data_IF_281535579625
#
_entry.id   IF_281535579625
#
_cell.length_a   1.000
_cell.length_b   1.000
_cell.length_c   1.000
_cell.angle_alpha   90.00
_cell.angle_beta   90.00
_cell.angle_gamma   90.00
#
_symmetry.space_group_name_H-M   'P 1'
#
loop_
_entity.id
_entity.type
_entity.pdbx_description
1 polymer ?
#
# COMPACT_ATOMS: atom_id res chain seq x y z
N UNK A 1 25.18 -25.94 -4.25
CA UNK A 1 26.69 -25.17 -3.30
C UNK A 1 25.61 -24.73 -1.78
N UNK A 2 25.53 -24.74 -1.26
CA UNK A 2 24.35 -23.91 -0.10
C UNK A 2 25.74 -22.93 0.41
N UNK A 3 25.67 -21.63 -0.02
CA UNK A 3 25.28 -20.68 0.94
C UNK A 3 26.68 -20.12 1.58
N UNK A 4 27.97 -20.13 1.14
CA UNK A 4 29.20 -18.56 2.11
C UNK A 4 28.18 -17.35 1.27
N UNK A 5 27.51 -16.75 1.14
CA UNK A 5 26.82 -15.35 1.03
C UNK A 5 27.18 -14.81 2.75
N UNK A 6 28.34 -13.90 2.76
CA UNK A 6 28.77 -12.69 3.68
C UNK A 6 27.40 -11.80 4.12
N UNK A 7 26.87 -11.87 5.19
CA UNK A 7 25.75 -10.94 5.51
C UNK A 7 26.57 -9.69 5.41
N UNK A 8 26.44 -8.52 4.54
CA UNK A 8 26.20 -7.38 4.81
C UNK A 8 25.76 -7.19 5.85
N UNK A 9 26.15 -6.26 6.59
CA UNK A 9 25.18 -5.26 7.67
C UNK A 9 24.62 -4.37 6.95
N UNK A 10 23.63 -4.34 6.95
CA UNK A 10 22.83 -3.57 5.93
C UNK A 10 21.41 -4.11 6.55
N UNK A 11 21.18 -2.92 7.77
CA UNK A 11 20.23 -3.07 8.95
C UNK A 11 18.69 -2.51 8.32
N UNK A 12 17.76 -3.39 8.82
CA UNK A 12 16.60 -2.82 9.24
C UNK A 12 15.67 -1.87 8.61
N UNK A 13 14.97 -2.56 7.77
CA UNK A 13 13.76 -2.33 6.66
C UNK A 13 12.85 -3.47 6.90
N UNK A 14 12.09 -3.97 8.29
CA UNK A 14 11.22 -4.62 8.35
C UNK A 14 10.21 -4.02 7.26
N UNK A 15 8.90 -4.60 6.21
CA UNK A 15 8.24 -4.13 5.39
C UNK A 15 6.75 -4.74 5.97
N UNK A 16 6.08 -3.35 7.08
CA UNK A 16 4.93 -3.83 6.89
C UNK A 16 3.85 -2.71 6.30
N UNK A 17 2.46 -3.42 6.23
CA UNK A 17 1.14 -2.88 5.45
C UNK A 17 0.13 -3.96 6.16
N UNK A 18 -0.87 -3.51 5.67
CA UNK A 18 -2.42 -3.97 6.31
C UNK A 18 -3.18 -3.88 5.14
N UNK A 19 -4.33 -4.54 5.36
CA UNK A 19 -5.13 -5.26 4.07
C UNK A 19 -6.46 -5.95 4.77
N UNK A 20 -7.74 -5.35 3.67
CA UNK A 20 -8.69 -6.43 4.44
C UNK A 20 -8.96 -8.03 3.60
N UNK A 21 -9.83 -9.04 4.68
CA UNK A 21 -9.95 -10.17 3.07
C UNK A 21 -11.63 -9.83 2.69
N UNK A 22 -12.02 -10.93 2.33
CA UNK A 22 -13.84 -10.74 1.61
C UNK A 22 -14.56 -10.76 2.76
N UNK A 23 -14.28 -10.78 3.95
CA UNK A 23 -15.67 -10.89 5.16
C UNK A 23 -14.90 -9.56 6.14
N UNK A 24 -14.20 -9.02 5.38
CA UNK A 24 -13.66 -7.55 5.98
C UNK A 24 -13.03 -7.55 7.32
N UNK A 25 -12.33 -8.83 7.25
CA UNK A 25 -11.20 -8.84 8.76
C UNK A 25 -9.90 -7.80 8.36
N UNK A 26 -9.30 -7.67 9.00
CA UNK A 26 -8.05 -6.57 8.77
C UNK A 26 -6.70 -7.94 9.81
N UNK A 27 -5.88 -7.95 8.49
CA UNK A 27 -4.72 -8.65 8.45
C UNK A 27 -3.36 -7.45 8.38
N UNK A 28 -2.57 -7.28 9.56
CA UNK A 28 -1.09 -6.82 9.00
C UNK A 28 0.16 -7.70 8.16
N UNK A 29 0.96 -7.63 7.65
CA UNK A 29 1.59 -8.21 7.16
C UNK A 29 2.63 -7.71 7.20
N UNK A 30 3.92 -8.37 7.76
CA UNK A 30 4.93 -7.76 8.05
C UNK A 30 6.35 -8.84 7.44
N UNK A 31 6.99 -8.10 6.93
CA UNK A 31 8.14 -8.75 6.10
C UNK A 31 9.83 -8.70 6.36
N UNK A 32 10.38 -9.81 6.55
CA UNK A 32 11.75 -9.67 6.79
C UNK A 32 12.87 -9.32 5.44
N UNK A 33 12.34 -7.94 4.89
CA UNK A 33 12.98 -7.39 3.75
C UNK A 33 12.91 -8.12 2.38
N UNK A 34 11.77 -7.05 1.54
CA UNK A 34 12.08 -7.47 -0.27
C UNK A 34 10.67 -8.55 -0.24
N UNK A 35 9.73 -8.58 0.82
CA UNK A 35 8.77 -9.38 0.08
C UNK A 35 7.20 -8.71 -0.70
N UNK A 36 6.72 -9.54 -1.20
CA UNK A 36 5.34 -8.90 -2.28
C UNK A 36 5.13 -8.18 -1.53
N UNK A 37 5.21 -6.81 -1.48
CA UNK A 37 4.51 -5.42 -1.42
C UNK A 37 3.46 -5.15 -2.32
N UNK A 38 2.43 -4.81 -2.21
CA UNK A 38 1.27 -4.42 -3.20
C UNK A 38 1.88 -3.21 -3.51
N UNK A 39 1.64 -2.89 -4.53
CA UNK A 39 2.72 -1.55 -5.17
C UNK A 39 1.74 -0.06 -4.48
N UNK A 40 2.68 0.70 -4.49
CA UNK A 40 2.38 1.96 -4.14
C UNK A 40 1.27 2.12 -2.38
N UNK A 41 1.75 0.86 -1.21
CA UNK A 41 1.77 1.44 -0.35
C UNK A 41 2.68 1.85 0.47
N UNK A 42 2.80 2.73 1.48
CA UNK A 42 4.26 2.88 2.64
C UNK A 42 4.33 1.90 3.17
N UNK A 43 5.74 1.85 2.50
CA UNK A 43 6.40 1.01 3.31
C UNK A 43 7.15 1.48 4.63
N UNK A 44 6.37 0.27 5.96
CA UNK A 44 7.04 0.98 7.16
C UNK A 44 6.96 -0.23 7.89
N UNK A 45 7.44 -0.39 9.35
CA UNK A 45 7.48 -1.63 9.80
C UNK A 45 6.07 -1.36 10.38
N UNK A 46 5.92 -3.03 10.91
CA UNK A 46 4.60 -3.23 11.23
C UNK A 46 4.25 -2.09 12.55
N UNK A 47 5.32 -1.98 13.31
CA UNK A 47 5.03 -0.82 14.37
C UNK A 47 4.66 -0.02 14.05
N UNK A 48 5.39 0.98 13.00
CA UNK A 48 5.16 1.91 12.06
C UNK A 48 3.63 1.81 11.35
N UNK A 49 3.21 1.12 11.00
CA UNK A 49 2.05 0.94 10.30
C UNK A 49 1.00 0.90 11.29
N UNK A 50 0.99 0.48 12.81
CA UNK A 50 0.12 1.08 13.88
C UNK A 50 -0.05 2.48 14.30
N UNK A 51 1.14 2.87 14.06
CA UNK A 51 1.53 4.11 14.55
C UNK A 51 1.10 5.29 13.71
N UNK A 52 1.23 4.67 12.52
CA UNK A 52 1.27 6.19 11.64
C UNK A 52 0.00 5.96 10.60
N UNK A 53 0.32 4.59 10.06
CA UNK A 53 -0.87 4.61 8.59
C UNK A 53 -2.39 3.92 9.15
N UNK A 54 -2.15 3.60 10.16
CA UNK A 54 -3.38 2.48 10.67
C UNK A 54 -4.97 3.26 10.59
N UNK A 55 -4.64 4.28 10.91
CA UNK A 55 -5.90 4.86 11.12
C UNK A 55 -5.45 6.59 10.89
N UNK A 56 -6.26 7.27 10.29
CA UNK A 56 -5.95 8.64 10.00
C UNK A 56 -6.42 9.31 11.30
N UNK A 57 -4.92 10.08 11.62
CA UNK A 57 -5.99 11.37 13.07
C UNK A 57 -6.78 12.15 12.76
N UNK A 58 -8.02 12.37 13.74
CA UNK A 58 -8.83 13.37 13.56
C UNK A 58 -8.09 14.70 13.56
N UNK A 59 -8.90 15.48 13.23
CA UNK A 59 -8.85 17.66 13.82
C UNK A 59 -7.96 17.55 15.19
N UNK A 60 -7.81 17.17 15.48
CA UNK A 60 -7.10 17.07 17.33
C UNK A 60 -5.88 15.69 17.39
N UNK A 61 -5.41 15.50 16.16
CA UNK A 61 -4.37 14.67 15.74
C UNK A 61 -4.51 13.33 16.65
N UNK A 62 -5.98 12.64 16.74
CA UNK A 62 -6.04 11.39 17.28
C UNK A 62 -6.83 10.45 16.58
N UNK A 63 -5.89 9.14 16.84
CA UNK A 63 -6.62 8.01 16.36
C UNK A 63 -7.10 7.68 16.87
N UNK A 64 -8.42 7.17 15.97
CA UNK A 64 -9.60 6.22 16.60
C UNK A 64 -10.15 5.21 15.72
N UNK A 65 -9.87 4.04 16.91
CA UNK A 65 -9.63 3.10 16.54
C UNK A 65 -11.21 1.98 16.33
N UNK A 66 -12.14 2.72 17.40
CA UNK A 66 -13.43 2.35 17.54
C UNK A 66 -13.54 0.68 17.98
N UNK A 67 -12.42 0.30 19.12
CA UNK A 67 -12.94 -1.35 19.02
C UNK A 67 -14.04 -1.04 19.86
N UNK A 68 -14.77 -2.89 19.64
CA UNK A 68 -15.77 -3.17 20.20
C UNK A 68 -15.80 -3.59 21.93
N UNK A 69 -16.88 -3.50 22.15
CA UNK A 69 -16.92 -3.90 23.27
C UNK A 69 -16.06 -5.72 24.28
N UNK A 70 -16.30 -6.63 23.64
CA UNK A 70 -15.65 -7.84 23.25
C UNK A 70 -14.15 -7.16 22.99
N UNK A 71 -13.42 -6.85 22.04
CA UNK A 71 -12.43 -6.43 21.89
C UNK A 71 -11.70 -5.34 23.13
N UNK A 72 -12.36 -4.41 23.78
CA UNK A 72 -11.56 -3.94 24.68
C UNK A 72 -11.65 -4.60 25.82
N UNK A 73 -12.59 -5.11 26.20
CA UNK A 73 -12.98 -6.09 27.15
C UNK A 73 -11.31 -7.47 27.45
N UNK A 74 -11.00 -8.05 26.30
CA UNK A 74 -10.15 -8.35 26.21
C UNK A 74 -8.70 -7.80 26.99
N UNK A 75 -8.82 -6.83 26.45
CA UNK A 75 -7.76 -5.58 26.81
C UNK A 75 -7.92 -5.19 27.83
N UNK A 76 -8.80 -4.97 28.79
CA UNK A 76 -8.98 -4.65 30.28
C UNK A 76 -8.52 -5.87 30.97
N UNK A 77 -9.10 -6.67 30.77
CA UNK A 77 -8.54 -7.94 31.17
C UNK A 77 -6.68 -8.25 31.76
N UNK A 78 -5.87 -8.00 30.59
CA UNK A 78 -4.43 -7.90 30.57
C UNK A 78 -3.99 -6.46 31.06
N UNK A 79 -4.99 -5.47 31.29
CA UNK A 79 -4.29 -4.27 31.84
C UNK A 79 -4.10 -4.43 33.42
N UNK A 80 -3.08 -3.73 34.08
CA UNK A 80 -2.71 -4.30 35.32
C UNK A 80 -2.89 -3.02 36.00
N UNK A 81 -2.74 -2.65 37.93
CA UNK A 81 -2.74 -1.59 38.23
C UNK A 81 -2.03 -0.66 37.77
N UNK A 82 -1.89 0.27 38.09
CA UNK A 82 -0.64 1.36 36.56
C UNK A 82 0.49 1.75 38.06
N UNK A 83 2.03 1.24 37.71
CA UNK A 83 3.11 2.12 38.46
C UNK A 83 3.21 3.30 37.59
N UNK A 84 4.36 4.54 38.46
CA UNK A 84 4.83 5.38 37.43
C UNK A 84 5.40 4.64 36.17
N UNK A 85 4.95 5.40 35.14
CA UNK A 85 5.49 5.54 33.64
C UNK A 85 6.66 6.13 33.62
N UNK A 86 7.52 5.26 32.87
CA UNK A 86 9.07 5.25 32.68
C UNK A 86 9.57 6.18 31.31
N UNK A 87 10.66 6.34 31.77
CA UNK A 87 11.08 6.98 30.60
C UNK A 87 10.99 6.40 29.05
N UNK A 88 10.83 4.94 28.60
CA UNK A 88 10.92 4.54 27.50
C UNK A 88 9.42 3.78 27.21
N UNK A 89 8.40 3.75 26.61
CA UNK A 89 7.34 3.42 26.30
C UNK A 89 6.17 3.76 26.13
N UNK A 90 5.18 3.52 25.02
CA UNK A 90 4.28 3.65 24.77
C UNK A 90 3.33 2.78 25.90
N UNK A 91 2.07 3.38 26.11
CA UNK A 91 0.96 2.85 27.26
C UNK A 91 -0.03 2.51 26.70
N UNK A 92 -1.00 1.36 26.80
CA UNK A 92 -2.31 1.38 26.98
C UNK A 92 -2.98 1.32 28.53
N UNK A 93 -3.42 2.79 28.43
CA UNK A 93 -4.41 2.79 30.03
C UNK A 93 -5.82 2.70 29.63
N UNK A 94 -6.58 2.51 30.79
CA UNK A 94 -8.02 2.17 31.16
C UNK A 94 -7.68 3.93 32.13
N UNK A 95 -8.75 4.24 31.97
CA UNK A 95 -9.51 5.65 32.17
C UNK A 95 -10.65 5.18 33.34
N UNK A 96 -10.42 6.41 34.35
CA UNK A 96 -12.34 6.70 34.66
C UNK A 96 -13.11 7.06 33.82
N UNK A 97 -14.22 6.80 32.73
CA UNK A 97 -14.73 7.21 32.10
C UNK A 97 -15.49 8.38 32.71
N UNK A 98 -15.81 8.07 33.92
CA UNK A 98 -16.71 9.84 34.17
C UNK A 98 -15.48 11.10 34.17
N UNK A 99 -14.13 10.77 34.20
CA UNK A 99 -13.35 11.73 34.11
C UNK A 99 -12.30 11.80 32.70
N UNK A 100 -13.16 11.06 32.00
CA UNK A 100 -12.58 11.52 30.45
C UNK A 100 -12.40 12.78 30.15
N UNK A 101 -13.03 14.10 30.14
CA UNK A 101 -12.89 15.19 29.32
C UNK A 101 -11.51 16.12 30.50
N UNK A 102 -10.99 15.39 31.82
CA UNK A 102 -9.94 15.65 32.38
C UNK A 102 -8.73 14.94 31.65
N UNK A 103 -9.06 13.61 31.49
CA UNK A 103 -8.01 13.00 31.14
C UNK A 103 -7.43 13.95 29.73
N UNK A 104 -8.50 13.82 28.66
CA UNK A 104 -8.38 14.41 27.37
C UNK A 104 -8.15 15.73 27.45
N UNK A 105 -8.32 16.97 28.20
CA UNK A 105 -7.68 17.85 28.39
C UNK A 105 -6.26 18.20 28.56
N UNK A 106 -5.88 17.50 29.79
CA UNK A 106 -4.80 17.26 30.17
C UNK A 106 -3.39 16.30 29.08
N UNK A 107 -3.68 15.20 28.41
CA UNK A 107 -3.18 14.82 27.29
C UNK A 107 -3.31 15.33 25.97
N UNK A 108 -4.36 16.28 25.76
CA UNK A 108 -3.87 17.20 24.13
C UNK A 108 -3.38 18.36 24.79
N UNK A 109 -3.42 18.87 26.08
CA UNK A 109 -2.42 20.00 26.17
C UNK A 109 -1.09 19.34 25.78
N UNK A 110 -0.47 18.50 26.57
CA UNK A 110 0.92 17.83 26.91
C UNK A 110 1.07 16.99 25.65
N UNK A 111 0.39 16.93 24.47
CA UNK A 111 0.62 16.16 23.58
C UNK A 111 1.20 14.58 23.83
N UNK A 112 1.00 13.88 24.64
CA UNK A 112 1.04 12.56 25.07
C UNK A 112 0.19 11.30 24.43
N UNK A 113 -1.27 12.13 23.81
CA UNK A 113 -2.73 10.81 23.47
C UNK A 113 -2.18 10.35 21.84
N UNK A 114 -1.72 9.21 21.32
CA UNK A 114 -1.67 8.77 20.03
C UNK A 114 -3.08 8.04 19.88
N UNK A 115 -3.75 7.37 20.50
CA UNK A 115 -4.89 6.85 20.09
C UNK A 115 -6.13 6.50 20.70
N UNK A 116 -7.44 6.45 20.65
CA UNK A 116 -8.37 5.95 21.12
C UNK A 116 -9.04 4.72 20.71
N UNK A 117 -8.53 3.96 21.43
CA UNK A 117 -9.43 2.37 21.20
C UNK A 117 -10.68 2.39 21.51
N UNK A 118 -11.11 2.83 22.62
CA UNK A 118 -12.75 2.98 22.95
C UNK A 118 -12.76 3.53 24.18
N UNK A 119 -14.01 4.64 23.34
CA UNK A 119 -14.02 5.67 23.90
C UNK A 119 -15.41 5.50 25.10
N UNK A 120 -16.04 4.46 24.73
CA UNK A 120 -17.07 4.01 26.03
C UNK A 120 -16.75 3.39 26.94
N UNK A 121 -15.13 1.99 26.56
CA UNK A 121 -15.02 1.73 27.99
C UNK A 121 -13.53 3.10 28.83
N UNK A 122 -13.23 3.83 28.11
CA UNK A 122 -12.00 4.60 28.64
C UNK A 122 -10.45 4.03 27.93
N UNK A 123 -10.48 3.25 27.26
CA UNK A 123 -9.22 2.95 26.69
C UNK A 123 -8.24 3.92 25.80
N UNK A 124 -7.44 3.80 25.72
CA UNK A 124 -6.16 4.89 25.41
C UNK A 124 -5.17 4.28 25.21
N UNK A 125 -4.43 4.79 23.84
CA UNK A 125 -2.92 4.69 23.93
C UNK A 125 -2.09 6.29 24.06
N UNK A 126 -1.39 5.97 24.94
CA UNK A 126 -0.28 7.33 25.36
C UNK A 126 1.26 7.45 25.35
N UNK A 127 1.40 7.86 24.97
CA UNK A 127 3.87 8.33 25.13
C UNK A 127 3.45 9.63 26.32
N UNK A 128 3.88 9.24 27.18
CA UNK A 128 3.82 9.86 28.23
C UNK A 128 5.12 10.68 28.92
N UNK A 129 6.21 10.03 27.79
CA UNK A 129 7.81 10.24 28.06
C UNK A 129 8.17 11.73 28.32
N UNK A 130 7.74 12.59 27.48
CA UNK A 130 7.54 14.22 27.75
C UNK A 130 6.81 15.06 28.61
N UNK A 131 5.68 14.15 28.84
CA UNK A 131 4.53 14.82 29.60
C UNK A 131 4.58 13.89 31.33
N UNK A 132 5.27 13.19 31.51
CA UNK A 132 5.71 11.56 32.58
C UNK A 132 4.99 11.79 33.96
N UNK A 133 5.77 13.65 34.63
CA UNK A 133 5.19 13.82 35.55
C UNK A 133 3.38 14.46 35.74
N UNK A 134 3.01 15.09 34.98
CA UNK A 134 1.71 15.10 34.51
C UNK A 134 0.78 14.00 34.22
N UNK A 135 1.52 12.89 33.58
CA UNK A 135 0.67 11.49 33.58
C UNK A 135 0.80 10.99 34.56
N UNK A 136 1.39 10.96 35.53
CA UNK A 136 1.58 10.10 36.46
C UNK A 136 0.98 10.54 37.79
N UNK A 137 0.42 12.27 37.80
CA UNK A 137 -0.32 12.86 38.80
C UNK A 137 -2.34 12.36 38.26
N UNK A 138 -1.94 11.32 37.34
CA UNK A 138 -3.66 11.32 36.96
C UNK A 138 -3.88 10.12 37.37
N UNK A 139 -2.54 9.07 37.51
CA UNK A 139 -2.21 8.08 38.53
C UNK A 139 -2.47 8.29 40.00
N UNK A 140 -2.17 9.01 40.55
CA UNK A 140 -2.59 9.37 42.28
C UNK A 140 -3.58 9.41 42.23
N UNK A 141 -4.48 10.50 41.24
CA UNK A 141 -5.92 11.01 41.32
C UNK A 141 -7.11 9.90 40.51
N UNK A 142 -6.66 8.68 40.50
CA UNK A 142 -7.31 7.92 40.37
C UNK A 142 -8.30 8.18 38.94
N UNK A 143 -7.50 8.53 38.01
CA UNK A 143 -7.68 9.19 36.67
C UNK A 143 -7.89 8.17 36.02
N UNK A 144 -6.33 7.56 36.16
CA UNK A 144 -5.66 6.27 34.80
C UNK A 144 -5.94 5.28 36.28
N UNK A 145 -6.79 4.08 35.99
CA UNK A 145 -6.94 3.13 36.67
C UNK A 145 -6.34 1.79 36.47
N UNK A 146 -5.82 1.62 35.20
CA UNK A 146 -5.19 0.30 35.28
C UNK A 146 -4.37 0.89 33.66
N UNK A 147 -2.88 0.23 33.76
CA UNK A 147 -1.51 0.35 32.43
C UNK A 147 -1.13 -1.15 32.26
N UNK A 148 -0.67 -0.81 31.00
CA UNK A 148 0.54 -1.97 30.54
C UNK A 148 0.90 -1.51 29.42
N UNK A 149 2.47 -1.52 29.17
CA UNK A 149 3.51 -1.21 28.54
C UNK A 149 3.17 -1.83 27.12
N UNK A 150 3.17 -1.04 25.98
CA UNK A 150 2.89 -1.51 24.68
C UNK A 150 3.75 -1.30 24.05
N UNK A 151 4.58 -2.63 23.69
CA UNK A 151 5.64 -2.92 22.45
C UNK A 151 5.65 -4.06 21.64
N UNK A 152 5.24 -3.22 20.41
CA UNK A 152 5.30 -4.71 19.50
C UNK A 152 6.39 -4.55 18.67
N UNK A 153 7.09 -5.88 18.88
CA UNK A 153 8.18 -6.32 18.15
C UNK A 153 8.01 -8.16 17.98
N UNK A 154 8.21 -7.87 16.90
CA UNK A 154 8.26 -8.75 15.57
C UNK A 154 9.41 -9.95 15.17
N UNK A 155 10.78 -9.16 16.07
CA UNK A 155 11.94 -9.66 15.11
C UNK A 155 12.36 -10.46 15.92
N UNK A 156 11.46 -11.44 16.67
CA UNK A 156 12.35 -12.57 17.34
C UNK A 156 12.30 -13.84 16.89
N UNK A 157 11.94 -14.16 15.46
CA UNK A 157 11.78 -15.04 14.45
C UNK A 157 12.85 -15.99 14.27
N UNK A 158 12.96 -17.21 14.56
CA UNK A 158 14.41 -17.70 14.56
C UNK A 158 14.44 -19.10 13.28
N UNK A 159 14.88 -19.05 12.70
CA UNK A 159 15.23 -20.23 11.52
C UNK A 159 15.41 -21.57 12.02
N UNK A 160 14.95 -22.70 11.70
CA UNK A 160 15.27 -23.58 12.17
C UNK A 160 15.82 -23.86 11.00
N UNK A 161 16.83 -24.51 10.55
CA UNK A 161 18.13 -25.07 9.67
C UNK A 161 17.83 -26.98 9.89
N UNK A 162 17.33 -27.38 10.75
CA UNK A 162 16.94 -28.72 10.68
C UNK A 162 15.71 -28.64 10.10
N UNK A 163 14.35 -28.03 9.91
CA UNK A 163 12.64 -28.35 9.43
C UNK A 163 12.95 -27.26 8.40
N UNK A 164 13.86 -26.74 7.61
CA UNK A 164 13.98 -25.30 6.83
C UNK A 164 12.89 -24.96 6.97
N UNK A 165 12.31 -23.76 8.19
CA UNK A 165 10.88 -23.51 8.21
C UNK A 165 11.40 -22.14 9.54
N UNK A 166 10.84 -20.99 9.38
CA UNK A 166 10.99 -20.21 10.58
C UNK A 166 10.14 -20.42 11.56
N UNK A 167 10.07 -20.08 13.12
CA UNK A 167 9.75 -20.69 13.81
C UNK A 167 9.42 -18.81 14.59
N UNK A 168 7.92 -18.39 14.13
CA UNK A 168 7.36 -17.21 14.53
C UNK A 168 7.52 -16.86 15.85
N UNK A 169 8.27 -16.02 16.30
CA UNK A 169 7.74 -16.03 18.20
C UNK A 169 7.00 -14.73 18.15
N UNK A 170 5.53 -14.98 19.20
CA UNK A 170 4.66 -13.91 19.45
C UNK A 170 4.55 -13.89 20.70
N UNK A 171 4.79 -12.82 21.60
CA UNK A 171 4.69 -12.31 22.95
C UNK A 171 3.30 -11.83 23.55
N UNK A 172 3.18 -11.96 24.67
CA UNK A 172 1.95 -11.69 25.40
C UNK A 172 0.65 -10.42 25.10
N UNK A 173 1.27 -9.87 24.12
CA UNK A 173 0.94 -8.42 23.98
C UNK A 173 -0.13 -8.85 22.58
N UNK A 174 0.40 -10.46 21.67
CA UNK A 174 -0.45 -11.15 20.73
C UNK A 174 -1.98 -11.24 21.53
N UNK A 175 -1.66 -11.54 22.49
CA UNK A 175 -3.27 -12.18 23.04
C UNK A 175 -4.27 -10.98 23.23
N UNK A 176 -4.02 -9.69 23.31
CA UNK A 176 -4.51 -8.16 23.14
C UNK A 176 -4.95 -7.95 21.17
N UNK A 177 -3.88 -8.48 20.31
CA UNK A 177 -4.45 -8.37 19.26
C UNK A 177 -5.29 -8.51 18.56
N UNK A 178 -5.81 -7.31 18.14
CA UNK A 178 -7.35 -8.12 17.40
C UNK A 178 -6.72 -8.14 15.94
N UNK A 179 -5.65 -8.14 14.97
CA UNK A 179 -5.77 -8.30 13.44
C UNK A 179 -4.83 -9.54 13.13
N UNK A 180 -5.36 -10.17 12.21
CA UNK A 180 -4.11 -11.12 11.89
C UNK A 180 -3.08 -10.89 11.60
N UNK A 181 -1.86 -11.36 12.23
CA UNK A 181 -0.28 -11.43 11.26
C UNK A 181 -0.50 -12.80 10.33
N UNK A 182 0.05 -12.30 9.14
CA UNK A 182 0.82 -12.67 8.21
C UNK A 182 2.23 -11.88 7.81
N UNK A 183 3.05 -13.23 7.91
CA UNK A 183 4.62 -12.83 7.93
C UNK A 183 5.24 -14.24 6.77
N UNK A 184 6.54 -13.11 6.25
CA UNK A 184 6.87 -14.24 5.32
C UNK A 184 8.83 -13.76 5.93
N UNK A 185 9.39 -15.06 5.59
CA UNK A 185 11.06 -14.68 5.51
C UNK A 185 11.38 -13.73 4.35
N UNK A 186 12.60 -13.41 4.38
CA UNK A 186 13.08 -13.03 3.11
C UNK A 186 13.29 -13.14 2.31
N UNK A 187 12.92 -14.90 1.57
CA UNK A 187 12.50 -15.26 0.37
C UNK A 187 11.11 -15.63 -0.55
N UNK A 188 11.22 -14.41 -1.40
CA UNK A 188 10.06 -14.24 -2.08
C UNK A 188 9.31 -15.69 -2.72
N UNK A 189 9.74 -16.44 -2.95
CA UNK A 189 9.84 -17.75 -3.06
C UNK A 189 9.32 -18.64 -2.40
N UNK A 190 9.40 -18.42 -0.79
CA UNK A 190 8.07 -18.79 0.27
C UNK A 190 6.49 -17.92 0.27
N UNK A 191 5.45 -18.85 0.41
CA UNK A 191 4.24 -18.21 0.67
C UNK A 191 4.42 -17.14 1.45
N UNK A 192 3.88 -16.02 1.86
CA UNK A 192 3.16 -15.70 3.44
C UNK A 192 2.44 -16.66 3.89
N UNK A 193 2.81 -16.41 5.17
CA UNK A 193 1.93 -17.16 5.83
C UNK A 193 1.25 -16.56 7.29
N UNK A 194 0.28 -17.49 7.69
CA UNK A 194 -0.35 -16.37 8.75
C UNK A 194 0.05 -17.24 10.10
N UNK A 195 0.87 -16.00 10.56
CA UNK A 195 1.06 -16.90 12.04
C UNK A 195 0.54 -16.47 13.08
N UNK A 196 -0.63 -15.45 13.23
CA UNK A 196 -1.51 -15.23 14.12
C UNK A 196 -2.89 -15.26 13.75
N UNK A 197 -3.34 -15.39 14.98
CA UNK A 197 -5.28 -15.22 14.73
C UNK A 197 -5.83 -14.39 15.43
N UNK A 198 -6.38 -13.39 15.82
CA UNK A 198 -6.72 -12.54 17.03
C UNK A 198 -8.43 -13.47 17.04
N UNK A 199 -8.62 -13.41 18.85
CA UNK A 199 -9.55 -14.13 19.34
C UNK A 199 -10.51 -12.96 19.21
N UNK A 200 -10.27 -11.61 19.15
CA UNK A 200 -11.59 -10.77 18.86
C UNK A 200 -10.92 -10.13 17.39
N UNK A 201 -11.60 -9.90 16.12
CA UNK A 201 -11.51 -9.60 15.10
C UNK A 201 -11.54 -8.25 14.95
N UNK A 202 -10.80 -7.58 14.26
CA UNK A 202 -11.12 -5.97 13.79
C UNK A 202 -11.38 -6.14 12.41
N UNK A 203 -12.33 -5.47 12.25
CA UNK A 203 -13.38 -5.27 10.94
C UNK A 203 -13.24 -4.22 10.08
N UNK A 204 -13.41 -4.00 9.17
CA UNK A 204 -12.86 -2.56 8.03
C UNK A 204 -14.41 -1.76 8.60
N UNK A 205 -15.29 -2.26 8.77
CA UNK A 205 -16.54 -1.59 9.04
C UNK A 205 -16.07 -0.46 10.70
N UNK A 206 -15.44 -1.21 11.11
CA UNK A 206 -14.46 -0.19 12.22
C UNK A 206 -13.88 0.98 12.04
N UNK A 207 -13.52 1.10 10.97
CA UNK A 207 -12.62 2.81 10.64
C UNK A 207 -13.78 3.47 9.93
N UNK A 208 -13.80 4.63 9.90
CA UNK A 208 -14.11 5.80 9.38
C UNK A 208 -14.84 5.93 8.07
N UNK A 209 -15.24 6.27 7.58
CA UNK A 209 -15.88 6.36 5.76
C UNK A 209 -14.70 6.61 4.79
N UNK A 210 -13.83 7.39 5.02
CA UNK A 210 -12.48 7.59 4.84
C UNK A 210 -11.59 6.94 4.90
N UNK A 211 -11.04 6.56 5.88
CA UNK A 211 -10.42 5.28 6.17
C UNK A 211 -11.07 3.54 5.30
N UNK A 212 -12.23 3.22 5.24
CA UNK A 212 -12.62 2.23 4.73
C UNK A 212 -12.26 2.39 3.32
N UNK A 213 -12.30 3.26 2.35
CA UNK A 213 -11.68 3.51 0.80
C UNK A 213 -10.51 3.95 0.39
N UNK A 214 -9.65 3.53 2.16
CA UNK A 214 -8.29 3.60 1.91
C UNK A 214 -7.66 1.97 1.64
N UNK A 215 -8.62 1.28 2.58
CA UNK A 215 -8.41 -0.36 2.53
C UNK A 215 -8.17 -1.03 1.12
N UNK A 216 -7.05 -1.72 0.85
CA UNK A 216 -7.03 -2.70 -0.11
C UNK A 216 -7.96 -3.82 0.32
N UNK A 217 -8.31 -4.56 -0.72
CA UNK A 217 -8.98 -5.74 -0.17
C UNK A 217 -8.99 -7.02 -1.00
N UNK A 218 -8.40 -8.65 -0.55
CA UNK A 218 -8.50 -9.46 -1.10
C UNK A 218 -9.37 -10.36 -1.42
N UNK A 219 -9.92 -11.14 -2.37
CA UNK A 219 -10.75 -12.21 -2.62
C UNK A 219 -10.93 -13.28 -2.05
N UNK A 220 -10.23 -13.13 -0.94
CA UNK A 220 -10.11 -14.47 -0.03
C UNK A 220 -10.48 -14.06 1.26
N UNK A 221 -10.65 -15.54 2.56
CA UNK A 221 -10.98 -15.21 3.39
C UNK A 221 -9.73 -15.61 4.55
N UNK A 222 -9.39 -14.57 5.66
CA UNK A 222 -8.10 -14.98 6.19
C UNK A 222 -8.46 -16.37 7.61
N UNK A 223 -9.36 -16.39 7.61
CA UNK A 223 -10.15 -17.81 8.55
C UNK A 223 -9.72 -18.94 7.60
N UNK A 224 -9.78 -19.41 6.17
CA UNK A 224 -9.47 -20.04 5.30
C UNK A 224 -8.11 -20.52 4.71
N UNK A 225 -7.26 -19.14 4.63
CA UNK A 225 -6.08 -19.45 3.90
C UNK A 225 -4.84 -18.87 4.74
N UNK A 226 -4.46 -20.21 5.12
CA UNK A 226 -3.53 -20.25 5.90
C UNK A 226 -2.15 -19.72 5.36
N UNK A 227 -1.89 -19.69 4.04
CA UNK A 227 -0.83 -18.96 3.48
C UNK A 227 -1.50 -18.55 2.11
N UNK A 228 -0.34 -17.48 1.46
CA UNK A 228 -0.63 -17.07 0.07
C UNK A 228 0.44 -16.56 -0.38
N UNK A 229 -0.08 -15.65 -2.13
CA UNK A 229 1.02 -15.33 -2.53
C UNK A 229 0.32 -13.72 -3.15
N UNK A 230 1.06 -12.75 -2.46
CA UNK A 230 -0.20 -11.47 -2.46
C UNK A 230 -0.04 -10.94 -3.69
N UNK A 231 1.02 -11.29 -4.75
CA UNK A 231 1.06 -11.04 -5.90
C UNK A 231 -0.24 -12.00 -6.59
N UNK A 232 -0.52 -12.44 -6.61
CA UNK A 232 -1.66 -13.34 -6.92
C UNK A 232 -2.42 -12.67 -7.15
N UNK A 233 -2.89 -11.56 -6.54
CA UNK A 233 -4.30 -10.93 -6.26
C UNK A 233 -3.87 -9.33 -6.53
N UNK A 234 -2.80 -8.84 -6.03
CA UNK A 234 -2.52 -7.68 -6.10
C UNK A 234 -0.89 -7.41 -7.01
N UNK A 235 -1.14 -6.51 -7.46
CA UNK A 235 0.48 -6.02 -8.57
C UNK A 235 1.49 -6.10 -7.79
N UNK A 236 2.49 -6.50 -7.29
CA UNK A 236 3.58 -6.53 -6.53
C UNK A 236 4.45 -6.40 -6.11
N UNK A 237 5.70 -5.41 -5.99
CA UNK A 237 7.02 -5.61 -6.43
C UNK A 237 7.27 -6.56 -5.59
N UNK A 238 8.20 -7.60 -5.87
CA UNK A 238 8.34 -9.09 -6.16
C UNK A 238 9.82 -9.53 -7.02
N UNK A 239 10.59 -10.60 -6.30
CA UNK A 239 11.42 -11.01 -7.06
C UNK A 239 11.24 -12.46 -7.03
N UNK A 240 11.11 -13.12 -8.51
CA UNK A 240 11.10 -14.31 -8.49
C UNK A 240 12.30 -15.54 -8.65
N UNK A 241 12.32 -16.76 -9.02
CA UNK A 241 13.39 -17.61 -8.95
C UNK A 241 14.12 -17.32 -10.64
N UNK A 242 13.00 -17.08 -11.43
CA UNK A 242 13.45 -16.50 -13.14
C UNK A 242 12.63 -15.49 -13.15
N UNK A 243 12.85 -14.59 -14.54
CA UNK A 243 12.26 -13.26 -14.90
C UNK A 243 12.45 -13.22 -16.78
N UNK A 244 11.16 -13.01 -17.00
CA UNK A 244 10.88 -12.90 -18.41
C UNK A 244 10.27 -11.29 -18.57
N UNK A 245 10.48 -10.73 -19.35
CA UNK A 245 9.73 -9.75 -20.50
C UNK A 245 9.15 -9.73 -21.48
N UNK A 246 8.40 -9.21 -21.10
CA UNK A 246 6.66 -9.20 -22.24
C UNK A 246 6.18 -8.07 -22.43
N UNK A 247 6.62 -7.08 -23.51
CA UNK A 247 6.45 -5.59 -24.16
C UNK A 247 7.27 -5.06 -22.40
N UNK A 248 6.54 -4.06 -22.49
CA UNK A 248 7.16 -3.22 -20.82
C UNK A 248 6.66 -4.05 -19.59
N UNK A 249 6.19 -5.01 -19.45
CA UNK A 249 5.69 -5.99 -18.50
C UNK A 249 6.87 -6.83 -18.04
N UNK A 250 7.65 -7.22 -16.66
CA UNK A 250 8.55 -8.08 -16.55
C UNK A 250 7.36 -9.37 -15.29
N UNK A 251 7.76 -10.32 -15.56
CA UNK A 251 6.58 -11.66 -14.59
C UNK A 251 8.32 -12.05 -14.21
N UNK A 252 7.75 -12.50 -12.99
CA UNK A 252 8.53 -13.16 -12.20
C UNK A 252 8.13 -14.67 -12.09
N UNK A 253 9.23 -15.85 -11.85
CA UNK A 253 8.40 -16.96 -11.70
C UNK A 253 8.23 -17.63 -9.94
N UNK A 254 7.05 -17.07 -9.50
CA UNK A 254 6.59 -17.33 -8.19
C UNK A 254 5.44 -18.59 -7.83
N UNK A 255 5.10 -19.24 -6.48
CA UNK A 255 4.36 -20.11 -6.06
C UNK A 255 3.24 -19.17 -6.21
N UNK A 256 2.10 -19.40 -6.79
CA UNK A 256 0.74 -19.12 -6.29
C UNK A 256 0.17 -19.96 -5.09
N UNK A 257 -0.65 -19.26 -4.40
CA UNK A 257 -1.46 -19.80 -2.99
C UNK A 257 -1.14 -21.59 -3.06
N UNK A 258 -2.00 -21.85 -4.02
CA UNK A 258 -2.02 -23.16 -4.20
C UNK A 258 -0.73 -23.95 -4.51
N UNK A 259 0.39 -23.24 -4.56
CA UNK A 259 1.80 -24.16 -4.40
C UNK A 259 2.51 -24.32 -6.08
N UNK A 260 1.50 -24.07 -6.72
CA UNK A 260 1.98 -24.10 -8.46
C UNK A 260 2.53 -22.98 -8.62
N UNK A 261 3.75 -23.56 -9.46
CA UNK A 261 4.40 -22.15 -9.75
C UNK A 261 3.93 -21.47 -11.18
N UNK A 262 3.85 -20.19 -11.35
CA UNK A 262 3.59 -19.32 -12.74
C UNK A 262 4.11 -18.64 -12.83
N UNK A 263 4.27 -17.84 -13.71
CA UNK A 263 4.83 -16.16 -13.87
C UNK A 263 4.04 -15.15 -13.69
N UNK A 264 4.30 -14.57 -12.56
CA UNK A 264 3.15 -13.37 -11.86
C UNK A 264 3.88 -12.27 -12.24
N UNK A 265 3.18 -11.33 -12.40
CA UNK A 265 3.19 -10.12 -12.91
C UNK A 265 3.77 -9.13 -11.80
N UNK A 266 5.16 -8.97 -11.85
CA UNK A 266 5.76 -8.39 -10.38
C UNK A 266 6.60 -6.76 -10.93
N UNK A 267 6.11 -6.69 -12.13
CA UNK A 267 6.59 -5.14 -12.80
C UNK A 267 5.54 -4.51 -12.75
N UNK A 268 4.78 -3.70 -11.93
CA UNK A 268 3.78 -3.03 -12.36
C UNK A 268 3.67 -1.64 -13.03
N UNK A 269 3.02 -1.82 -14.12
CA UNK A 269 2.67 -0.81 -15.25
C UNK A 269 3.86 0.19 -14.48
N UNK A 270 5.18 0.36 -14.94
CA UNK A 270 5.55 1.11 -16.04
C UNK A 270 5.08 1.78 -17.05
N UNK A 271 3.86 2.15 -17.75
CA UNK A 271 3.79 2.08 -18.94
C UNK A 271 4.91 3.46 -19.23
N UNK A 272 5.62 2.79 -20.00
CA UNK A 272 7.36 3.31 -19.83
C UNK A 272 7.97 3.33 -18.33
N UNK A 273 8.85 2.40 -17.69
CA UNK A 273 9.92 2.93 -16.65
C UNK A 273 9.32 3.75 -15.12
N UNK A 274 8.58 4.22 -15.27
CA UNK A 274 8.26 6.05 -14.98
C UNK A 274 6.98 5.87 -15.13
N UNK A 275 5.64 5.40 -14.13
CA UNK A 275 4.34 5.64 -14.15
C UNK A 275 4.32 5.08 -12.32
N UNK A 276 3.86 5.36 -11.57
CA UNK A 276 3.16 4.82 -10.11
C UNK A 276 1.72 4.79 -10.51
N UNK A 277 0.98 3.98 -10.40
CA UNK A 277 -0.55 3.71 -10.62
C UNK A 277 -0.80 2.95 -9.07
N UNK A 278 -1.60 3.97 -8.33
CA UNK A 278 -2.29 3.81 -7.02
C UNK A 278 -3.60 2.41 -6.43
N UNK A 279 -3.56 2.31 -7.93
CA UNK A 279 -5.07 1.35 -8.14
C UNK A 279 -4.95 0.81 -9.52
N UNK A 280 -5.46 -0.80 -9.60
CA UNK A 280 -5.40 -1.25 -10.88
C UNK A 280 -5.97 -0.60 -12.10
N UNK A 281 -6.81 0.39 -11.51
CA UNK A 281 -7.89 1.55 -12.71
C UNK A 281 -8.00 2.64 -11.78
N UNK A 282 -6.75 3.33 -12.62
CA UNK A 282 -6.50 4.57 -12.72
C UNK A 282 -7.48 5.23 -13.70
N UNK A 283 -8.37 5.93 -13.48
CA UNK A 283 -9.57 6.90 -13.94
C UNK A 283 -8.94 8.29 -13.73
N UNK A 284 -7.85 9.01 -13.39
CA UNK A 284 -6.91 10.01 -13.41
C UNK A 284 -6.39 9.73 -13.59
N UNK A 285 -4.76 10.50 -14.46
CA UNK A 285 -3.52 10.92 -14.79
C UNK A 285 -2.90 11.96 -14.31
N UNK A 286 -2.40 11.92 -13.37
CA UNK A 286 -0.91 13.22 -12.62
C UNK A 286 0.06 13.32 -13.09
N UNK A 287 0.10 14.44 -14.22
CA UNK A 287 1.65 14.70 -14.51
C UNK A 287 2.56 15.38 -14.01
N UNK A 288 3.58 15.32 -13.48
CA UNK A 288 4.04 15.51 -12.25
C UNK A 288 5.22 15.80 -12.13
N UNK A 289 6.59 17.04 -11.92
CA UNK A 289 8.27 17.31 -12.70
C UNK A 289 9.12 16.06 -11.17
N UNK A 290 8.68 15.78 -10.59
CA UNK A 290 10.01 14.88 -9.77
C UNK A 290 9.41 13.35 -9.42
N UNK A 291 10.54 12.87 -8.97
CA UNK A 291 10.05 11.43 -8.37
C UNK A 291 9.83 11.73 -6.99
N UNK A 292 9.75 12.61 -6.18
CA UNK A 292 9.13 13.07 -4.82
C UNK A 292 7.56 13.04 -4.61
N UNK A 293 7.22 12.02 -5.26
CA UNK A 293 5.85 11.06 -5.11
C UNK A 293 5.04 11.93 -3.94
N UNK A 294 6.02 11.85 -2.38
CA UNK A 294 4.97 12.15 -1.42
C UNK A 294 3.90 13.56 -1.45
N UNK A 295 4.80 14.60 -2.29
CA UNK A 295 4.49 16.17 -2.76
C UNK A 295 3.32 16.28 -3.39
N UNK A 296 3.49 15.23 -4.26
CA UNK A 296 1.75 15.30 -5.38
C UNK A 296 0.33 14.42 -4.11
N UNK A 297 1.18 13.86 -3.34
CA UNK A 297 0.02 12.93 -2.23
C UNK A 297 -0.40 13.77 -1.60
N UNK A 298 0.31 14.59 -1.15
CA UNK A 298 0.14 15.42 0.04
C UNK A 298 -1.49 16.46 -0.07
N UNK A 299 -1.17 16.94 -1.42
CA UNK A 299 -2.33 17.67 -1.87
C UNK A 299 -3.64 16.92 -1.88
N UNK A 300 -3.90 15.75 -1.74
CA UNK A 300 -5.29 15.10 -1.89
C UNK A 300 -5.03 13.89 -2.00
N UNK A 301 -4.51 12.87 -0.99
CA UNK A 301 -4.35 11.53 -0.50
C UNK A 301 -5.18 10.57 -1.30
N UNK A 302 -6.51 11.06 -0.99
CA UNK A 302 -7.81 10.41 -1.30
C UNK A 302 -8.22 9.92 -2.61
N UNK A 303 -8.17 11.01 -3.59
CA UNK A 303 -8.06 11.21 -4.75
C UNK A 303 -6.79 10.31 -5.69
N UNK A 304 -5.74 10.64 -5.16
CA UNK A 304 -4.75 9.83 -6.22
C UNK A 304 -4.70 8.99 -5.20
N UNK A 305 -4.82 8.57 -4.44
CA UNK A 305 -5.03 6.86 -3.98
C UNK A 305 -6.33 6.01 -4.65
N UNK A 306 -7.49 6.36 -5.01
CA UNK A 306 -8.54 6.26 -5.22
C UNK A 306 -8.16 5.49 -6.69
N UNK A 307 -7.53 6.67 -8.21
CA UNK A 307 -8.08 7.01 -8.78
C UNK A 307 -6.83 7.40 -9.75
N UNK A 308 -5.64 7.94 -9.49
CA UNK A 308 -4.49 8.53 -10.03
C UNK A 308 -3.36 7.41 -10.21
N UNK A 309 -2.75 7.79 -11.34
CA UNK A 309 -1.49 7.12 -11.97
C UNK A 309 -0.79 8.33 -11.66
N UNK A 310 0.32 8.59 -11.23
CA UNK A 310 1.25 9.81 -11.23
C UNK A 310 2.46 9.24 -12.61
N UNK A 311 2.86 10.19 -13.20
CA UNK A 311 3.41 10.53 -14.19
C UNK A 311 5.02 11.38 -14.09
N UNK A 312 5.97 11.07 -13.32
CA UNK A 312 7.13 12.21 -13.76
C UNK A 312 7.78 12.43 -15.42
N UNK A 313 7.28 13.73 -15.15
CA UNK A 313 7.49 15.09 -16.46
C UNK A 313 8.78 14.93 -16.25
N UNK A 314 10.24 14.18 -16.65
CA UNK A 314 11.54 14.57 -16.74
C UNK A 314 11.68 15.81 -17.74
N UNK A 315 12.08 17.36 -17.48
CA UNK A 315 12.89 17.81 -18.19
C UNK A 315 13.95 17.50 -19.29
N UNK A 316 14.72 16.32 -18.32
CA UNK A 316 15.98 16.33 -19.45
C UNK A 316 16.75 14.83 -19.22
N UNK A 317 17.35 14.07 -20.18
CA UNK A 317 18.76 13.85 -20.76
C UNK A 317 18.92 12.54 -20.75
N UNK A 318 17.84 11.27 -20.14
CA UNK A 318 18.82 10.22 -20.35
C UNK A 318 18.35 9.55 -21.64
N UNK A 319 17.73 10.08 -22.55
CA UNK A 319 17.44 9.13 -23.93
C UNK A 319 17.80 9.97 -25.33
N UNK A 320 19.22 9.95 -25.67
CA UNK A 320 19.23 10.29 -27.22
C UNK A 320 18.46 9.47 -28.15
N UNK A 321 17.48 9.05 -27.38
CA UNK A 321 16.23 8.11 -28.55
C UNK A 321 15.16 9.16 -28.84
N UNK A 322 15.01 10.29 -28.41
CA UNK A 322 14.25 11.34 -27.99
C UNK A 322 13.77 11.69 -30.24
N UNK A 323 14.65 11.87 -30.45
CA UNK A 323 14.14 12.01 -32.12
C UNK A 323 13.80 11.06 -32.82
N UNK A 324 14.26 9.80 -32.58
CA UNK A 324 14.22 8.40 -33.07
C UNK A 324 12.96 8.17 -33.45
N UNK A 325 12.37 8.09 -31.77
CA UNK A 325 10.56 7.97 -31.59
C UNK A 325 10.20 9.30 -32.30
N UNK A 326 10.31 9.95 -31.89
CA UNK A 326 9.62 12.02 -32.37
C UNK A 326 9.72 11.60 -34.01
N UNK A 327 10.07 11.07 -35.20
CA UNK A 327 9.77 10.57 -36.26
C UNK A 327 8.83 9.99 -36.97
N UNK A 328 8.22 9.67 -36.07
CA UNK A 328 6.87 9.01 -36.17
C UNK A 328 5.91 9.21 -35.48
N UNK A 329 4.19 10.06 -36.15
CA UNK A 329 3.31 9.65 -35.29
C UNK A 329 2.37 8.56 -35.20
N UNK A 330 2.05 8.39 -33.98
CA UNK A 330 1.52 7.07 -33.72
C UNK A 330 1.13 5.42 -33.94
N UNK A 331 2.87 5.46 -34.40
CA UNK A 331 2.96 4.04 -34.86
C UNK A 331 2.82 2.91 -34.25
N UNK A 332 1.80 2.01 -34.47
CA UNK A 332 1.45 1.21 -33.85
C UNK A 332 2.47 0.07 -34.23
N UNK A 333 3.25 -1.00 -33.44
CA UNK A 333 3.91 -2.14 -33.18
C UNK A 333 3.06 -3.07 -33.89
N UNK A 334 2.66 -3.43 -35.52
CA UNK A 334 2.15 -4.35 -35.82
C UNK A 334 2.91 -5.93 -35.47
N UNK A 335 4.42 -5.98 -35.45
CA UNK A 335 4.93 -7.43 -35.04
C UNK A 335 4.70 -7.59 -33.91
N UNK A 336 4.95 -7.03 -33.11
CA UNK A 336 4.77 -6.99 -31.25
C UNK A 336 3.01 -7.67 -31.37
N UNK A 337 2.19 -6.73 -32.13
CA UNK A 337 0.53 -7.02 -31.52
C UNK A 337 0.83 -8.94 -32.51
N UNK A 338 1.04 -8.53 -33.96
CA UNK A 338 1.37 -10.14 -34.37
C UNK A 338 1.50 -11.77 -33.24
N UNK A 339 2.99 -11.13 -32.99
CA UNK A 339 3.28 -12.06 -31.86
C UNK A 339 2.64 -12.61 -30.45
N UNK A 340 2.02 -11.32 -29.82
CA UNK A 340 0.61 -11.61 -29.00
C UNK A 340 -0.15 -12.50 -29.19
N UNK A 341 -0.99 -12.12 -30.26
CA UNK A 341 -2.22 -12.83 -31.34
C UNK A 341 -1.81 -14.35 -31.38
N UNK A 342 -0.89 -14.41 -31.87
CA UNK A 342 -0.20 -15.69 -32.42
C UNK A 342 -0.09 -16.69 -30.87
N UNK A 343 0.50 -16.12 -29.71
CA UNK A 343 0.46 -16.49 -29.09
C UNK A 343 -1.08 -17.24 -28.17
N UNK A 344 -1.95 -15.89 -27.41
CA UNK A 344 -3.19 -15.93 -27.04
C UNK A 344 -3.87 -14.78 -27.54
N UNK A 345 -5.00 -14.86 -28.73
CA UNK A 345 -5.90 -13.95 -29.42
C UNK A 345 -6.22 -12.89 -28.30
N UNK A 346 -6.66 -13.29 -27.38
CA UNK A 346 -6.77 -12.12 -26.06
C UNK A 346 -6.01 -11.23 -25.72
N UNK A 347 -4.61 -12.03 -25.92
CA UNK A 347 -4.01 -11.47 -25.04
C UNK A 347 -3.51 -9.61 -25.17
N UNK A 348 -3.91 -9.39 -26.70
CA UNK A 348 -3.26 -7.86 -27.17
C UNK A 348 -4.20 -7.29 -26.12
N UNK A 349 -5.45 -7.58 -25.66
CA UNK A 349 -6.00 -6.09 -24.13
C UNK A 349 -4.88 -6.16 -22.88
N UNK A 350 -4.06 -6.51 -23.29
CA UNK A 350 -3.12 -6.22 -21.70
C UNK A 350 -2.54 -5.35 -21.94
N UNK A 351 -1.59 -5.80 -23.38
CA UNK A 351 -0.33 -4.96 -23.44
C UNK A 351 -0.55 -3.95 -24.40
N UNK A 352 0.16 -2.99 -24.52
CA UNK A 352 0.12 -1.46 -25.36
C UNK A 352 0.85 -2.13 -26.72
N UNK A 353 0.56 -1.80 -28.04
CA UNK A 353 1.21 -2.18 -28.91
C UNK A 353 1.06 -0.48 -29.63
N UNK A 354 1.52 0.68 -29.31
CA UNK A 354 2.68 1.72 -29.64
C UNK A 354 3.60 1.62 -29.53
N UNK A 355 4.51 2.62 -30.03
CA UNK A 355 6.00 2.43 -29.91
C UNK A 355 6.15 3.78 -29.31
N UNK A 356 5.52 4.82 -29.63
CA UNK A 356 5.53 6.18 -28.76
C UNK A 356 5.24 6.20 -27.10
N UNK A 357 5.88 7.05 -26.72
CA UNK A 357 5.64 7.03 -25.23
C UNK A 357 4.33 7.74 -25.01
N UNK A 358 3.98 8.61 -25.78
CA UNK A 358 2.34 9.11 -24.72
C UNK A 358 1.45 8.02 -25.10
N UNK A 359 1.35 7.99 -26.88
CA UNK A 359 0.33 6.57 -26.95
C UNK A 359 0.37 5.35 -26.27
N UNK A 360 1.37 4.85 -25.51
CA UNK A 360 1.72 3.96 -24.99
C UNK A 360 0.68 4.08 -23.08
N UNK A 361 1.03 5.58 -22.78
CA UNK A 361 0.40 5.92 -21.79
C UNK A 361 -0.95 6.21 -21.88
N UNK A 362 -1.49 6.33 -22.94
CA UNK A 362 -3.33 6.79 -22.86
C UNK A 362 -3.52 5.65 -23.61
N UNK A 363 -2.81 4.61 -24.31
CA UNK A 363 -3.62 3.55 -24.65
C UNK A 363 -3.81 2.28 -23.33
N UNK A 364 -3.02 2.44 -22.75
CA UNK A 364 -2.94 1.72 -21.12
C UNK A 364 -3.88 1.99 -20.05
N UNK A 365 -3.51 3.62 -19.91
CA UNK A 365 -4.32 4.46 -18.89
C UNK A 365 -5.78 4.15 -19.33
N UNK A 366 -5.80 4.81 -20.36
CA UNK A 366 -6.96 5.67 -20.66
C UNK A 366 -7.97 6.16 -19.35
N UNK A 367 -7.32 7.57 -19.05
CA UNK A 367 -8.25 8.40 -18.10
C UNK A 367 -9.15 8.62 -18.53
N UNK A 368 -9.59 9.34 -17.21
CA UNK A 368 -11.02 10.54 -17.41
C UNK A 368 -10.61 11.92 -17.70
N UNK A 369 -9.61 12.15 -16.70
CA UNK A 369 -9.13 13.41 -16.66
C UNK A 369 -7.88 13.18 -16.37
N UNK A 370 -6.82 14.42 -16.68
CA UNK A 370 -5.46 14.56 -16.64
C UNK A 370 -5.13 15.19 -15.67
N UNK A 371 -4.20 15.49 -14.36
CA UNK A 371 -4.46 16.93 -13.78
C UNK A 371 -2.55 17.08 -14.00
N UNK A 372 -2.40 18.33 -14.55
CA UNK A 372 -0.76 18.46 -14.78
C UNK A 372 -0.03 19.55 -13.46
N UNK A 373 0.88 19.65 -12.97
CA UNK A 373 1.65 20.18 -11.96
C UNK A 373 1.57 21.54 -13.01
N UNK A 374 1.68 22.38 -12.66
CA UNK A 374 1.58 23.86 -12.60
C UNK A 374 3.33 24.11 -13.27
N UNK A 375 3.55 23.75 -12.90
CA UNK A 375 5.58 23.95 -12.90
C UNK A 375 5.95 23.57 -13.88
N UNK A 376 5.43 22.23 -14.72
CA UNK A 376 5.85 21.68 -15.95
C UNK A 376 4.54 21.87 -17.67
N UNK A 377 3.73 22.44 -16.81
CA UNK A 377 2.51 22.65 -17.76
C UNK A 377 2.76 23.04 -19.16
N UNK A 378 3.47 23.85 -19.37
CA UNK A 378 3.53 24.35 -20.73
C UNK A 378 4.50 23.53 -21.26
N UNK A 379 5.66 22.79 -20.73
CA UNK A 379 6.29 22.23 -21.36
C UNK A 379 5.97 20.35 -21.86
N UNK A 380 4.44 20.33 -21.04
CA UNK A 380 3.59 19.10 -21.63
C UNK A 380 2.97 19.54 -22.89
N UNK A 381 2.56 20.79 -22.74
CA UNK A 381 1.87 21.09 -23.80
C UNK A 381 2.33 21.48 -25.29
N UNK A 382 3.74 21.30 -24.94
CA UNK A 382 4.55 21.32 -26.36
C UNK A 382 4.72 19.65 -26.93
N UNK A 383 4.76 18.87 -26.17
CA UNK A 383 4.72 17.73 -26.68
C UNK A 383 2.92 17.56 -26.96
N UNK A 384 1.90 17.65 -26.55
CA UNK A 384 0.58 17.19 -26.77
C UNK A 384 -0.25 18.14 -27.26
N UNK A 385 -1.22 17.28 -28.02
CA UNK A 385 -1.46 18.59 -28.71
C UNK A 385 -3.27 19.18 -27.73
N UNK A 386 -2.92 20.20 -27.80
CA UNK A 386 -3.99 20.92 -27.15
C UNK A 386 -5.10 22.15 -27.24
N UNK A 387 -6.08 21.45 -26.96
CA UNK A 387 -7.36 22.63 -27.61
C UNK A 387 -8.56 22.69 -26.43
N UNK A 388 -8.76 24.12 -26.25
CA UNK A 388 -10.22 24.41 -25.18
C UNK A 388 -10.13 23.46 -23.78
N UNK A 389 -8.69 23.36 -23.06
CA UNK A 389 -8.71 22.78 -21.81
C UNK A 389 -8.84 20.91 -21.73
N UNK A 390 -8.32 20.67 -23.26
CA UNK A 390 -8.85 19.20 -23.56
C UNK A 390 -6.61 18.88 -24.45
N UNK A 391 -6.15 17.83 -23.96
CA UNK A 391 -5.53 17.06 -24.89
C UNK A 391 -6.24 16.05 -25.46
N UNK A 392 -5.55 15.89 -26.95
CA UNK A 392 -6.03 14.52 -28.14
C UNK A 392 -4.54 14.30 -28.26
N UNK A 393 -5.25 12.68 -27.87
CA UNK A 393 -4.07 11.70 -28.53
C UNK A 393 -4.99 10.47 -28.31
N UNK A 394 -4.59 9.89 -29.41
CA UNK A 394 -5.27 8.80 -29.88
C UNK A 394 -6.41 8.97 -30.90
N UNK A 395 -6.87 10.59 -30.91
CA UNK A 395 -8.22 10.56 -31.27
C UNK A 395 -9.45 10.87 -30.38
N UNK A 396 -8.95 10.86 -28.79
CA UNK A 396 -9.63 10.97 -27.56
C UNK A 396 -9.06 12.22 -27.28
N UNK A 397 -9.92 12.60 -26.58
CA UNK A 397 -9.82 14.06 -26.14
C UNK A 397 -10.28 13.87 -24.94
N UNK A 398 -9.34 14.25 -23.89
CA UNK A 398 -9.47 13.91 -22.24
C UNK A 398 -9.23 15.61 -21.83
N UNK A 399 -9.88 15.92 -20.97
CA UNK A 399 -10.59 17.11 -19.63
C UNK A 399 -8.87 17.18 -18.85
N UNK A 400 -8.01 18.35 -19.26
CA UNK A 400 -6.96 18.40 -18.29
C UNK A 400 -7.69 19.07 -17.07
N UNK A 401 -6.90 19.66 -16.06
CA UNK A 401 -6.80 20.95 -14.67
C UNK A 401 -5.06 20.88 -13.73
N UNK A 402 -4.82 21.78 -13.90
CA UNK A 402 -3.88 22.12 -13.14
C UNK A 402 -3.88 21.60 -11.28
N UNK A 403 -2.78 21.44 -11.30
CA UNK A 403 -2.68 20.76 -9.77
C UNK A 403 -3.63 22.06 -8.59
N UNK A 404 -2.77 23.09 -9.25
CA UNK A 404 -3.52 24.57 -8.35
C UNK A 404 -5.03 24.72 -8.10
N UNK A 405 -5.67 23.92 -9.07
CA UNK A 405 -7.14 24.18 -9.82
C UNK A 405 -7.64 22.90 -8.65
N UNK A 406 -6.94 22.22 -7.88
CA UNK A 406 -7.73 21.09 -7.57
C UNK A 406 -8.94 20.85 -6.58
N UNK A 407 -8.46 21.89 -5.78
CA UNK A 407 -9.51 22.26 -4.20
C UNK A 407 -10.50 22.64 -4.92
N UNK A 408 -10.27 23.61 -5.87
CA UNK A 408 -11.62 24.52 -6.78
C UNK A 408 -12.44 23.89 -7.79
N UNK A 409 -12.15 22.65 -8.47
CA UNK A 409 -12.55 21.68 -9.18
C UNK A 409 -13.11 20.59 -8.63
N UNK A 410 -12.77 20.17 -7.11
CA UNK A 410 -12.89 18.54 -6.47
C UNK A 410 -13.93 18.25 -6.59
N UNK A 411 -15.00 18.83 -6.93
CA UNK A 411 -16.31 17.65 -7.09
C UNK A 411 -16.57 17.45 -8.60
N UNK A 412 -16.15 18.17 -9.46
CA UNK A 412 -15.77 17.68 -10.41
C UNK A 412 -14.96 16.45 -11.34
N UNK A 413 -13.99 17.16 -10.54
CA UNK A 413 -12.93 15.55 -10.80
C UNK A 413 -13.41 14.38 -9.86
N UNK A 414 -13.73 14.84 -8.80
CA UNK A 414 -14.62 13.44 -8.42
C UNK A 414 -15.18 12.49 -8.96
N UNK A 415 -16.08 13.45 -9.76
CA UNK A 415 -17.35 12.98 -10.65
C UNK A 415 -17.22 12.41 -11.81
N UNK A 416 -15.94 12.82 -12.27
CA UNK A 416 -14.94 12.07 -13.20
C UNK A 416 -14.33 11.04 -12.99
N UNK A 417 -13.56 10.92 -11.78
CA UNK A 417 -12.86 9.78 -11.07
C UNK A 417 -13.74 8.38 -10.78
N UNK A 418 -15.10 8.47 -10.53
CA UNK A 418 -15.56 7.74 -10.35
C UNK A 418 -16.61 6.77 -11.24
N UNK A 419 -16.27 7.26 -12.96
CA UNK A 419 -16.50 6.71 -13.73
C UNK A 419 -15.42 5.10 -14.09
N UNK A 420 -16.66 4.49 -14.77
CA UNK A 420 -16.22 3.18 -14.80
C UNK A 420 -14.25 3.72 -15.45
N UNK A 421 -13.38 2.65 -14.87
CA UNK A 421 -12.68 2.64 -15.50
C UNK A 421 -12.78 2.13 -16.88
N UNK A 422 -11.18 2.75 -18.24
CA UNK A 422 -11.66 1.99 -19.56
C UNK A 422 -10.37 1.41 -20.22
N UNK A 423 -9.40 2.31 -19.63
CA UNK A 423 -8.01 1.45 -19.81
C UNK A 423 -7.90 0.15 -19.74
N UNK A 424 -6.54 -0.41 -20.25
CA UNK A 424 -6.55 -1.74 -20.78
C UNK A 424 -6.50 -2.93 -19.12
N UNK A 425 -6.72 -4.11 -19.11
CA UNK A 425 -6.57 -4.75 -17.78
C UNK A 425 -5.01 -4.94 -17.22
N UNK A 426 -4.91 -5.17 -16.31
CA UNK A 426 -3.84 -5.90 -16.11
C UNK A 426 -3.72 -7.56 -16.48
N UNK A 427 -2.50 -7.77 -16.48
CA UNK A 427 -2.05 -9.37 -16.96
C UNK A 427 -1.45 -9.44 -15.58
N UNK A 428 -1.82 -10.69 -14.64
CA UNK A 428 -1.25 -10.76 -13.64
C UNK A 428 -0.27 -11.98 -13.75
N UNK A 429 -1.26 -13.21 -14.52
CA UNK A 429 -0.96 -14.73 -14.56
C UNK A 429 -0.51 -15.16 -15.78
N UNK A 430 0.92 -15.70 -15.68
CA UNK A 430 0.99 -16.14 -17.23
C UNK A 430 1.51 -17.79 -16.72
N UNK A 431 1.03 -18.77 -17.94
CA UNK A 431 1.57 -20.00 -17.35
C UNK A 431 2.83 -20.27 -18.15
N UNK A 432 3.32 -20.92 -17.32
CA UNK A 432 5.02 -21.32 -17.94
C UNK A 432 5.57 -22.08 -19.37
N UNK A 433 4.00 -22.77 -19.86
CA UNK A 433 4.54 -23.39 -21.15
C UNK A 433 3.98 -21.74 -22.31
N UNK A 434 3.47 -20.91 -21.66
CA UNK A 434 3.35 -19.75 -22.24
C UNK A 434 4.42 -19.16 -22.90
N UNK A 435 5.04 -18.73 -21.23
CA UNK A 435 6.22 -18.15 -21.53
C UNK A 435 7.07 -19.16 -22.65
N UNK A 436 6.82 -20.36 -21.90
CA UNK A 436 8.28 -21.18 -22.87
C UNK A 436 7.87 -21.00 -24.68
N UNK A 437 6.88 -20.57 -24.89
CA UNK A 437 6.62 -20.75 -26.39
C UNK A 437 7.19 -18.98 -26.90
N UNK A 438 6.47 -17.58 -25.61
CA UNK A 438 7.41 -16.49 -25.82
C UNK A 438 8.63 -16.51 -26.10
N UNK A 439 9.43 -17.11 -25.50
CA UNK A 439 11.06 -17.26 -24.95
C UNK A 439 11.51 -17.83 -27.06
N UNK A 440 10.70 -18.57 -27.49
CA UNK A 440 10.97 -19.34 -28.66
C UNK A 440 10.60 -18.30 -29.79
N UNK A 441 9.78 -17.26 -30.14
CA UNK A 441 9.58 -16.35 -30.91
C UNK A 441 9.80 -15.50 -30.83
N UNK A 442 11.15 -14.74 -29.65
CA UNK A 442 12.25 -13.87 -29.71
C UNK A 442 13.15 -14.18 -30.67
#
# INVERSE_FOLDING_TARGET
MFIDKEYPATHSMSTGWFIADKDGNIAIFDFNENGPIPCDIPESSANGVLEEDFVLPDEKGIRNFNFDDNQADIIIEKLKTPSEFDEYGEYIVLIDVAQTEEFLKSALKNKYLHACYSKSKGLYLIEPYEAKTTANELIQRKIILKSKIFFFDINNDVYDEKTGSYNYVHDDLFEIFPFYLYQQPYWTAHLTERTFVPKCKFKITQFNPDDQKRVLRLPISFDECSKLQIAEFLPSYSCGNDYVSIGNHGFDLLPLTNGNFKYINTSYLPVSLFTKCYTERPTILFIGSCYDDNSLLQEDPVLCMKSGAIFPYEERSYFEEKERIRSFSGKRDEMFISKIKMLKKDWWKYFSGFVEYWDQVFDIINPHVVIIEDSIFENVLNELEVSNNKISILGIEYPYYLLSELDNRKKEIECLANKPYRGKQLLLILDKEDIEKWLKMQ
#
